data_IF_297371437938
#
_entry.id   IF_297371437938
#
_cell.length_a   1.000
_cell.length_b   1.000
_cell.length_c   1.000
_cell.angle_alpha   90.00
_cell.angle_beta   90.00
_cell.angle_gamma   90.00
#
_symmetry.space_group_name_H-M   'P 1'
#
loop_
_entity.id
_entity.type
_entity.pdbx_description
1 polymer ?
#
# COMPACT_ATOMS: atom_id res chain seq x y z
N UNK A 1 1.88 20.92 -2.47
CA UNK A 1 0.90 19.98 -3.00
C UNK A 1 1.25 18.29 -2.55
N UNK A 2 0.49 17.86 -1.84
CA UNK A 2 1.14 17.13 -0.72
C UNK A 2 0.38 15.66 -1.22
N UNK A 3 0.98 14.76 -2.21
CA UNK A 3 0.66 13.73 -2.49
C UNK A 3 2.47 12.78 -3.22
N UNK A 4 2.81 11.68 -2.81
CA UNK A 4 2.20 10.12 -2.54
C UNK A 4 2.98 9.01 -1.91
N UNK A 5 2.22 8.46 -1.33
CA UNK A 5 2.88 7.07 -0.71
C UNK A 5 2.53 5.77 -1.53
N UNK A 6 3.39 4.84 -1.54
CA UNK A 6 2.54 3.70 -1.75
C UNK A 6 3.25 2.11 -0.66
N UNK A 7 2.64 1.75 0.41
CA UNK A 7 3.14 0.34 0.95
C UNK A 7 2.29 0.00 1.17
N UNK A 8 2.57 -2.03 0.31
CA UNK A 8 1.23 -3.05 0.74
C UNK A 8 1.89 -3.99 1.24
N UNK A 9 1.54 -4.84 2.37
CA UNK A 9 1.69 -6.28 3.36
C UNK A 9 2.96 -5.90 4.43
N UNK A 10 3.97 -5.60 4.28
CA UNK A 10 5.19 -5.08 4.95
C UNK A 10 4.47 -3.44 5.11
N UNK A 11 4.19 -2.83 3.40
CA UNK A 11 4.20 -1.65 3.28
C UNK A 11 2.38 -1.79 3.35
N UNK A 12 1.64 -2.56 4.19
CA UNK A 12 0.85 -2.27 5.29
C UNK A 12 1.04 -1.90 6.29
N UNK A 13 1.95 -2.31 6.63
CA UNK A 13 2.53 -2.26 8.12
C UNK A 13 3.75 -1.11 8.43
N UNK A 14 3.89 -0.01 7.53
CA UNK A 14 5.38 1.00 8.00
C UNK A 14 5.28 2.11 8.42
N UNK A 15 3.60 3.07 8.51
CA UNK A 15 3.72 4.30 8.55
C UNK A 15 3.80 4.53 10.24
N UNK A 16 4.73 4.84 11.14
CA UNK A 16 5.13 5.66 12.16
C UNK A 16 4.26 5.44 13.69
N UNK A 17 5.29 4.88 14.47
CA UNK A 17 4.69 5.59 15.90
C UNK A 17 5.61 6.47 16.62
N UNK A 18 4.93 7.37 17.53
CA UNK A 18 5.43 8.24 18.51
C UNK A 18 5.98 9.85 18.40
N UNK A 19 5.24 10.60 19.39
CA UNK A 19 5.26 10.71 20.44
C UNK A 19 4.53 11.29 21.56
N UNK A 20 4.78 10.86 22.87
CA UNK A 20 3.93 11.22 24.13
C UNK A 20 4.22 12.76 24.70
N UNK A 21 3.36 13.30 25.41
CA UNK A 21 3.27 14.78 26.26
C UNK A 21 2.14 15.21 26.26
N UNK A 22 2.22 14.85 28.12
CA UNK A 22 0.83 15.24 28.88
C UNK A 22 1.33 16.53 29.18
N UNK A 23 0.59 17.84 29.91
CA UNK A 23 -0.41 17.57 30.76
C UNK A 23 -1.59 18.53 30.69
N UNK A 24 -2.84 17.90 30.88
CA UNK A 24 -4.09 19.02 31.96
C UNK A 24 -5.34 19.02 31.42
N UNK A 25 -6.09 18.77 31.65
CA UNK A 25 -7.26 18.76 32.44
C UNK A 25 -8.41 18.10 33.12
N UNK A 26 -8.84 18.51 34.49
CA UNK A 26 -9.14 17.62 35.73
C UNK A 26 -10.68 16.98 35.13
N UNK A 27 -10.93 15.95 35.86
CA UNK A 27 -11.81 14.82 36.13
C UNK A 27 -13.01 14.88 35.42
N UNK A 28 -13.09 13.80 34.49
CA UNK A 28 -14.92 12.94 34.84
C UNK A 28 -14.82 12.15 35.73
N UNK A 29 -15.86 11.74 36.31
CA UNK A 29 -16.12 10.71 37.19
C UNK A 29 -15.83 9.16 36.83
N UNK A 30 -15.94 7.92 37.61
CA UNK A 30 -15.53 6.87 37.29
C UNK A 30 -16.31 6.37 36.82
N UNK A 31 -16.32 6.50 34.97
CA UNK A 31 -16.71 5.57 33.94
C UNK A 31 -15.42 4.59 34.34
N UNK A 32 -15.49 3.67 34.44
CA UNK A 32 -14.74 1.97 34.00
C UNK A 32 -13.85 1.87 33.07
N UNK A 33 -13.35 2.88 32.83
CA UNK A 33 -12.23 2.99 31.28
C UNK A 33 -12.21 1.81 30.39
N UNK A 34 -13.04 0.76 29.62
CA UNK A 34 -12.85 -0.15 28.82
C UNK A 34 -11.19 -0.83 28.78
N UNK A 35 -11.06 -1.76 28.90
CA UNK A 35 -9.33 -2.02 29.26
C UNK A 35 -8.80 -1.74 27.93
N UNK A 36 -7.81 -1.02 28.08
CA UNK A 36 -7.04 -0.79 26.60
C UNK A 36 -6.86 -2.24 25.87
N UNK A 37 -7.84 -2.39 24.59
CA UNK A 37 -6.83 -3.83 23.92
C UNK A 37 -5.56 -3.74 23.29
N UNK A 38 -5.23 -5.07 23.91
CA UNK A 38 -3.84 -5.78 23.58
C UNK A 38 -3.26 -5.65 22.41
N UNK A 39 -2.14 -4.90 22.39
CA UNK A 39 -1.70 -5.09 21.21
C UNK A 39 -1.47 -6.82 20.58
N UNK A 40 -1.36 -7.58 19.45
CA UNK A 40 -1.20 -8.39 18.73
C UNK A 40 1.07 -8.66 19.28
N UNK A 41 0.77 -9.31 19.32
CA UNK A 41 2.13 -9.72 19.59
C UNK A 41 2.69 -10.69 18.30
N UNK A 42 2.07 -11.89 17.68
CA UNK A 42 2.33 -12.37 16.21
C UNK A 42 1.54 -11.83 15.34
N UNK A 43 1.97 -12.20 14.15
CA UNK A 43 0.84 -11.75 12.82
C UNK A 43 -0.09 -12.65 12.85
N UNK A 44 -0.09 -13.54 13.59
CA UNK A 44 -1.99 -14.37 13.35
C UNK A 44 -2.59 -13.82 14.25
N UNK A 45 -2.05 -13.12 15.47
CA UNK A 45 -3.00 -12.39 16.33
C UNK A 45 -3.37 -11.03 15.27
N UNK A 46 -2.76 -10.41 14.76
CA UNK A 46 -2.94 -9.48 14.20
C UNK A 46 -3.77 -9.26 13.25
N UNK A 47 -4.09 -10.39 12.09
CA UNK A 47 -5.17 -10.71 11.25
C UNK A 47 -6.19 -11.15 12.26
N UNK A 48 -6.02 -11.66 12.96
CA UNK A 48 -7.46 -12.34 14.07
C UNK A 48 -8.00 -10.87 14.74
N UNK A 49 -7.17 -9.51 14.74
CA UNK A 49 -7.56 -8.34 15.40
C UNK A 49 -7.94 -7.28 14.51
N UNK A 50 -7.67 -7.43 12.96
CA UNK A 50 -8.42 -6.66 12.08
C UNK A 50 -9.54 -6.41 11.60
N UNK A 51 -9.63 -4.98 12.47
CA UNK A 51 -11.33 -4.59 12.01
C UNK A 51 -11.90 -4.66 10.72
N UNK A 52 -13.11 -5.04 10.95
CA UNK A 52 -13.84 -5.49 10.36
C UNK A 52 -14.79 -4.82 9.57
N UNK A 53 -14.73 -3.39 10.19
CA UNK A 53 -15.29 -2.21 9.68
C UNK A 53 -14.66 -1.02 8.90
N UNK A 54 -15.09 -0.65 8.41
CA UNK A 54 -14.25 0.29 7.43
C UNK A 54 -14.74 1.68 7.83
N UNK A 55 -13.49 2.41 8.38
CA UNK A 55 -12.88 3.69 8.60
C UNK A 55 -11.89 3.98 8.45
N UNK A 56 -11.06 5.50 8.98
CA UNK A 56 -9.94 5.70 8.68
C UNK A 56 -9.11 4.89 9.44
N UNK A 57 -9.26 4.65 10.91
CA UNK A 57 -8.40 3.69 11.70
C UNK A 57 -7.10 5.00 12.27
N UNK A 58 -6.91 6.11 11.67
CA UNK A 58 -5.65 6.79 11.74
C UNK A 58 -6.58 7.89 12.96
N UNK A 59 -5.66 7.77 14.21
CA UNK A 59 -5.91 9.03 15.13
C UNK A 59 -4.87 10.37 14.72
N UNK A 60 -4.36 10.55 13.88
CA UNK A 60 -3.44 11.37 13.05
C UNK A 60 -3.88 11.48 12.44
N UNK A 61 -4.82 13.05 12.34
CA UNK A 61 -5.20 13.99 11.18
C UNK A 61 -4.57 14.06 10.33
N UNK A 62 -3.00 14.12 10.37
CA UNK A 62 -2.46 14.16 9.09
C UNK A 62 -2.25 12.74 7.87
N UNK A 63 -2.58 11.40 8.46
CA UNK A 63 -2.65 10.59 7.92
C UNK A 63 -4.05 9.84 7.20
N UNK A 64 -5.23 11.06 7.75
CA UNK A 64 -6.63 10.97 7.29
C UNK A 64 -6.38 10.74 6.12
N UNK A 65 -6.27 10.28 5.00
CA UNK A 65 -7.23 10.46 3.93
C UNK A 65 -7.92 9.58 2.81
N UNK A 66 -8.89 10.44 3.13
CA UNK A 66 -10.41 9.70 2.59
C UNK A 66 -10.59 9.99 1.23
N UNK A 67 -10.20 8.86 0.31
CA UNK A 67 -10.37 8.73 -1.10
C UNK A 67 -11.56 7.35 -1.11
N UNK A 68 -11.94 7.41 -1.43
CA UNK A 68 -13.39 6.79 -1.95
C UNK A 68 -13.72 5.24 -0.34
N UNK A 69 -14.68 4.37 -0.76
CA UNK A 69 -15.49 3.66 0.02
C UNK A 69 -13.91 2.65 0.54
N UNK A 70 -13.43 2.98 1.56
CA UNK A 70 -12.09 2.32 1.97
C UNK A 70 -11.14 2.47 2.62
N UNK A 71 -10.48 3.98 1.49
CA UNK A 71 -9.99 4.69 2.57
C UNK A 71 -8.23 4.55 1.69
N UNK A 72 -8.10 3.62 0.77
CA UNK A 72 -6.99 3.31 -0.14
C UNK A 72 -6.16 2.69 1.19
N UNK A 73 -4.72 2.25 1.05
CA UNK A 73 -3.15 1.92 1.43
C UNK A 73 -2.97 2.96 2.86
N UNK A 74 -3.56 3.91 2.89
CA UNK A 74 -3.37 4.60 4.31
C UNK A 74 -4.14 4.08 5.17
N UNK A 75 -5.34 4.36 5.20
CA UNK A 75 -6.38 3.96 6.14
C UNK A 75 -6.39 2.67 6.17
N UNK A 76 -5.84 1.22 5.58
CA UNK A 76 -5.68 -0.22 5.57
C UNK A 76 -4.35 -0.06 6.76
N UNK A 77 -3.54 1.37 6.58
CA UNK A 77 -2.52 1.07 7.66
C UNK A 77 -2.55 1.04 8.76
N UNK A 78 -2.94 2.17 8.72
CA UNK A 78 -3.49 3.43 9.86
C UNK A 78 -4.44 2.09 10.78
N UNK A 79 -5.47 1.27 10.19
CA UNK A 79 -6.39 0.29 10.49
C UNK A 79 -5.54 -0.82 11.39
N UNK A 80 -4.17 -1.09 10.48
CA UNK A 80 -3.08 -2.45 10.95
C UNK A 80 -2.30 -1.65 12.17
N UNK A 81 -2.23 -0.29 12.68
CA UNK A 81 -1.22 0.01 13.57
C UNK A 81 -2.37 -0.06 14.76
N UNK A 82 -3.48 -0.23 14.39
CA UNK A 82 -4.82 -0.01 15.94
C UNK A 82 -4.27 -1.53 16.52
N UNK A 83 -4.27 -2.57 16.10
CA UNK A 83 -3.88 -3.98 16.56
C UNK A 83 -2.78 -4.51 16.53
N UNK A 84 -1.56 -3.65 15.67
CA UNK A 84 0.04 -4.24 15.43
C UNK A 84 0.74 -2.97 15.12
N UNK A 85 1.81 -3.01 16.54
CA UNK A 85 2.63 -2.39 16.26
C UNK A 85 3.92 -2.15 15.40
N UNK A 86 4.11 -1.11 14.81
CA UNK A 86 5.32 -1.28 13.96
C UNK A 86 6.68 -1.46 14.33
N UNK A 87 6.73 -1.23 16.13
CA UNK A 87 7.69 -1.79 16.67
C UNK A 87 8.12 -3.70 16.59
N UNK A 88 6.67 -4.11 16.86
CA UNK A 88 6.51 -5.07 16.84
C UNK A 88 7.17 -6.05 15.40
N UNK A 89 5.90 -5.52 14.45
CA UNK A 89 6.72 -5.35 13.36
C UNK A 89 8.21 -5.67 13.03
N UNK A 90 9.12 -5.26 13.40
CA UNK A 90 10.16 -4.50 13.25
C UNK A 90 11.27 -5.58 14.03
N UNK A 91 10.86 -5.65 14.83
CA UNK A 91 11.18 -7.08 15.90
C UNK A 91 11.29 -8.25 15.45
N UNK A 92 10.29 -8.45 14.80
CA UNK A 92 9.98 -9.95 14.11
C UNK A 92 10.71 -9.88 12.90
N UNK A 93 10.77 -8.83 11.92
CA UNK A 93 11.98 -8.81 10.67
C UNK A 93 13.09 -9.01 10.87
N UNK A 94 13.87 -10.09 10.44
CA UNK A 94 15.64 -9.81 10.25
C UNK A 94 16.20 -8.62 9.61
N UNK A 95 15.37 -7.70 8.74
CA UNK A 95 16.55 -6.55 8.53
C UNK A 95 15.80 -5.40 9.09
N UNK A 96 16.05 -4.25 8.50
CA UNK A 96 15.42 -3.34 8.19
C UNK A 96 14.39 -3.22 7.17
N UNK A 97 13.11 -2.61 6.58
CA UNK A 97 12.42 -2.63 5.79
C UNK A 97 12.91 -1.66 4.56
N UNK A 98 13.74 -0.45 4.49
CA UNK A 98 14.46 0.32 3.20
C UNK A 98 15.89 0.77 3.60
N UNK A 99 16.49 -0.20 2.94
CA UNK A 99 18.22 -0.14 2.44
C UNK A 99 18.04 1.94 2.45
N UNK A 100 17.43 2.68 1.64
CA UNK A 100 17.40 3.83 1.51
C UNK A 100 16.22 4.84 1.16
N UNK A 101 16.50 5.91 1.24
CA UNK A 101 15.27 7.02 1.15
C UNK A 101 14.37 7.57 2.12
N UNK A 102 13.68 8.25 2.41
CA UNK A 102 13.29 9.64 2.92
C UNK A 102 12.63 9.08 4.28
N UNK A 103 12.66 7.19 4.78
CA UNK A 103 12.33 6.59 5.90
C UNK A 103 12.89 6.52 6.92
N UNK A 104 13.02 6.82 7.97
CA UNK A 104 14.58 6.49 8.99
C UNK A 104 13.69 6.50 10.12
N UNK A 105 14.17 5.37 10.70
CA UNK A 105 14.55 5.26 12.57
C UNK A 105 12.80 4.70 12.71
N UNK A 106 12.50 4.27 11.36
CA UNK A 106 10.77 3.42 11.82
C UNK A 106 9.99 4.71 11.31
N UNK A 107 10.02 5.74 10.72
CA UNK A 107 9.13 7.06 10.90
C UNK A 107 9.11 7.07 9.18
N UNK A 108 7.87 6.86 8.54
CA UNK A 108 7.40 7.29 7.06
C UNK A 108 7.86 8.93 6.99
N UNK A 109 8.21 9.32 6.19
CA UNK A 109 8.88 10.55 5.74
C UNK A 109 7.42 10.54 4.04
N UNK A 110 6.45 11.23 4.34
CA UNK A 110 5.06 11.07 3.55
C UNK A 110 5.26 12.43 2.46
N UNK A 111 5.67 13.62 3.07
CA UNK A 111 5.98 14.71 2.39
C UNK A 111 7.06 14.71 1.37
N UNK A 112 8.06 13.72 0.84
CA UNK A 112 9.14 13.33 0.49
C UNK A 112 8.19 13.31 -1.24
N UNK A 113 8.66 14.37 -2.21
CA UNK A 113 7.82 14.53 -3.28
C UNK A 113 8.97 13.36 -4.08
N UNK A 114 10.39 14.05 -4.33
CA UNK A 114 11.43 13.46 -5.13
C UNK A 114 12.33 12.54 -4.29
N UNK A 115 11.95 11.83 -3.34
CA UNK A 115 12.50 10.56 -2.72
C UNK A 115 11.40 8.90 -2.41
N UNK A 116 12.02 8.06 -2.57
CA UNK A 116 10.89 7.58 -2.29
C UNK A 116 11.64 6.23 -1.25
N UNK A 117 11.30 5.41 -0.18
CA UNK A 117 11.88 4.12 0.66
C UNK A 117 12.06 2.85 -0.57
N UNK A 118 13.43 2.62 -0.57
CA UNK A 118 13.78 1.77 -1.73
C UNK A 118 13.92 0.69 -0.76
N UNK A 119 12.73 -0.69 -0.77
CA UNK A 119 13.50 -2.24 0.30
C UNK A 119 14.27 -2.64 0.08
N UNK A 120 14.96 -2.78 0.78
CA UNK A 120 15.62 -4.08 1.17
C UNK A 120 14.86 -5.38 0.50
N UNK A 121 15.79 -6.38 -0.01
CA UNK A 121 14.86 -7.70 -0.88
C UNK A 121 14.71 -8.87 0.01
N UNK A 122 15.82 -8.64 1.42
CA UNK A 122 15.60 -9.57 2.29
C UNK A 122 14.60 -9.67 2.64
N UNK A 123 13.96 -8.38 3.75
CA UNK A 123 13.47 -8.20 3.90
C UNK A 123 11.44 -8.04 3.38
N UNK A 124 11.94 -8.13 1.68
CA UNK A 124 10.40 -8.45 0.92
C UNK A 124 10.18 -10.07 1.36
N UNK A 125 11.49 -10.75 0.70
CA UNK A 125 11.33 -11.96 1.21
C UNK A 125 10.52 -12.74 2.67
N UNK A 126 11.27 -12.31 3.75
CA UNK A 126 10.78 -12.27 4.90
C UNK A 126 9.30 -12.14 5.03
N UNK A 127 9.09 -11.01 4.42
CA UNK A 127 7.75 -10.62 4.37
C UNK A 127 6.57 -11.41 3.74
N UNK A 128 6.96 -11.82 2.56
CA UNK A 128 6.28 -12.69 1.58
C UNK A 128 5.71 -13.81 2.27
N UNK A 129 6.82 -15.03 3.35
CA UNK A 129 7.43 -15.64 3.79
C UNK A 129 6.55 -15.57 4.81
N UNK A 130 6.22 -14.98 5.56
CA UNK A 130 6.07 -14.90 6.82
C UNK A 130 4.46 -14.19 7.23
N UNK A 131 3.79 -12.42 6.22
CA UNK A 131 2.94 -12.04 6.69
C UNK A 131 1.32 -12.44 5.97
N UNK A 132 1.61 -13.78 5.69
CA UNK A 132 0.53 -14.77 5.01
C UNK A 132 0.49 -15.72 5.91
N UNK A 133 0.28 -15.68 7.26
CA UNK A 133 0.02 -17.23 8.39
C UNK A 133 -1.15 -18.03 7.70
N UNK A 134 -1.88 -17.82 7.18
CA UNK A 134 -2.88 -18.55 6.78
C UNK A 134 -2.98 -19.62 4.94
N UNK A 135 -1.55 -19.10 5.14
CA UNK A 135 -1.40 -20.35 3.96
C UNK A 135 -1.65 -21.39 3.86
N UNK A 136 -0.82 -21.61 4.91
CA UNK A 136 -1.18 -23.50 5.26
C UNK A 136 -2.09 -23.26 6.32
N UNK A 137 -2.43 -22.73 6.71
CA UNK A 137 -3.68 -22.90 7.81
C UNK A 137 -4.79 -22.25 7.64
N UNK A 138 -5.55 -23.88 7.26
CA UNK A 138 -7.23 -23.67 6.88
C UNK A 138 -8.19 -22.87 8.14
N UNK A 139 -8.02 -23.30 9.75
CA UNK A 139 -8.76 -22.71 10.40
C UNK A 139 -8.52 -21.23 10.33
N UNK A 140 -7.41 -21.09 10.59
CA UNK A 140 -7.07 -19.48 10.59
C UNK A 140 -7.38 -18.55 9.19
N UNK A 141 -7.55 -19.19 8.08
CA UNK A 141 -7.90 -18.72 6.95
C UNK A 141 -9.31 -18.52 6.91
N UNK A 142 -10.36 -19.15 7.33
CA UNK A 142 -11.43 -19.24 7.90
C UNK A 142 -12.30 -18.06 8.54
N UNK A 143 -11.27 -18.11 9.81
CA UNK A 143 -11.33 -16.93 11.15
C UNK A 143 -11.22 -15.76 10.64
N UNK A 144 -9.80 -15.80 9.61
CA UNK A 144 -9.57 -14.58 8.87
C UNK A 144 -10.21 -13.58 8.28
N UNK A 145 -11.32 -14.60 6.86
CA UNK A 145 -11.52 -14.28 5.95
C UNK A 145 -12.66 -13.15 5.63
N UNK A 146 -12.98 -12.62 6.91
CA UNK A 146 -13.77 -11.79 6.89
C UNK A 146 -13.21 -10.28 7.09
N UNK A 147 -11.98 -10.18 7.90
CA UNK A 147 -11.22 -9.03 7.94
C UNK A 147 -10.46 -8.91 6.68
N UNK A 148 -10.04 -9.84 5.82
CA UNK A 148 -9.75 -10.08 4.38
C UNK A 148 -10.04 -9.24 3.38
N UNK A 149 -11.89 -10.02 3.34
CA UNK A 149 -13.04 -9.03 2.60
C UNK A 149 -13.03 -7.61 3.09
N UNK A 150 -13.08 -7.38 4.54
CA UNK A 150 -13.62 -5.99 4.12
C UNK A 150 -12.31 -4.76 3.90
N UNK A 151 -11.05 -5.13 3.91
CA UNK A 151 -9.92 -4.69 4.54
C UNK A 151 -8.80 -4.72 3.06
N UNK A 152 -8.76 -5.55 2.99
CA UNK A 152 -7.32 -6.17 2.02
C UNK A 152 -7.65 -6.40 0.56
N UNK A 153 -8.92 -7.30 0.30
CA UNK A 153 -9.32 -7.44 -0.80
C UNK A 153 -9.61 -6.73 -2.05
N UNK A 154 -9.95 -5.54 -1.93
CA UNK A 154 -10.47 -4.46 -2.79
C UNK A 154 -8.84 -3.94 -2.94
N UNK A 155 -7.99 -4.02 -2.17
CA UNK A 155 -6.23 -3.44 -2.61
C UNK A 155 -5.63 -4.43 -3.07
N UNK A 156 -5.33 -5.52 -2.98
CA UNK A 156 -4.89 -6.40 -3.31
C UNK A 156 -5.53 -6.87 -4.79
N UNK A 157 -6.66 -6.65 -5.31
CA UNK A 157 -7.12 -7.35 -6.67
C UNK A 157 -6.76 -5.97 -7.42
N UNK A 158 -6.77 -4.40 -6.92
CA UNK A 158 -6.18 -3.79 -7.62
C UNK A 158 -4.74 -3.43 -7.81
N UNK A 159 -3.79 -3.90 -6.74
CA UNK A 159 -2.39 -3.75 -7.03
C UNK A 159 -2.39 -4.92 -7.99
N UNK A 160 -3.03 -6.40 -8.12
CA UNK A 160 -3.24 -7.09 -8.77
C UNK A 160 -3.10 -6.99 -10.11
N UNK A 161 -3.96 -5.88 -10.22
CA UNK A 161 -4.65 -5.76 -12.01
C UNK A 161 -3.91 -4.71 -12.38
N UNK A 162 -3.04 -4.04 -11.69
CA UNK A 162 -2.28 -2.91 -12.27
C UNK A 162 -0.92 -3.48 -12.65
N UNK A 163 -0.42 -4.22 -12.06
CA UNK A 163 0.80 -5.37 -12.10
C UNK A 163 0.80 -5.84 -13.29
N UNK A 164 -0.35 -6.55 -13.29
CA UNK A 164 -0.58 -7.33 -14.61
C UNK A 164 -0.67 -6.46 -15.62
N UNK A 165 -1.21 -5.09 -16.14
CA UNK A 165 -1.17 -4.29 -16.75
C UNK A 165 0.26 -3.96 -17.33
N UNK A 166 0.57 -3.16 -16.04
CA UNK A 166 1.99 -3.08 -16.75
C UNK A 166 3.18 -4.16 -16.32
N UNK A 167 3.38 -5.45 -16.41
CA UNK A 167 4.08 -6.39 -16.90
C UNK A 167 3.57 -6.78 -18.10
N UNK A 168 2.58 -6.80 -18.56
CA UNK A 168 2.04 -7.17 -19.93
C UNK A 168 2.60 -6.27 -20.91
N UNK A 169 3.42 -4.48 -21.00
CA UNK A 169 3.26 -4.07 -21.83
C UNK A 169 4.51 -3.20 -21.08
N UNK A 170 5.87 -3.87 -21.03
CA UNK A 170 7.41 -3.70 -21.82
C UNK A 170 7.83 -2.47 -21.98
N UNK A 171 7.71 -2.40 -22.63
CA UNK A 171 7.58 -1.23 -23.60
C UNK A 171 7.08 0.87 -22.40
N UNK A 172 5.98 0.54 -22.47
CA UNK A 172 5.59 1.15 -21.65
C UNK A 172 5.75 1.72 -20.38
N UNK A 173 6.21 0.21 -19.51
CA UNK A 173 6.55 -0.07 -18.35
C UNK A 173 8.07 1.15 -17.83
N UNK A 174 8.90 0.90 -18.96
CA UNK A 174 10.07 1.22 -19.51
C UNK A 174 10.49 2.50 -19.55
N UNK A 175 9.30 3.07 -20.48
CA UNK A 175 8.95 4.57 -20.35
C UNK A 175 8.58 5.14 -19.51
N UNK A 176 7.49 4.88 -18.84
CA UNK A 176 7.02 5.74 -17.31
C UNK A 176 7.73 5.31 -16.28
N UNK A 177 8.52 4.17 -15.81
CA UNK A 177 9.63 4.33 -15.00
C UNK A 177 11.03 5.46 -15.36
N UNK A 178 10.79 5.76 -16.58
CA UNK A 178 12.17 6.80 -17.10
C UNK A 178 11.23 7.77 -16.82
N UNK A 179 10.11 8.58 -16.68
CA UNK A 179 9.44 9.89 -16.69
C UNK A 179 9.12 10.16 -15.59
N UNK A 180 8.26 9.03 -14.64
CA UNK A 180 8.49 9.06 -13.32
C UNK A 180 9.24 9.18 -12.67
N UNK A 181 10.44 8.49 -12.66
CA UNK A 181 11.44 8.48 -11.51
C UNK A 181 12.72 9.74 -12.36
N UNK A 182 12.35 9.92 -13.26
CA UNK A 182 13.61 11.00 -13.66
C UNK A 182 13.08 12.35 -12.84
N UNK A 183 11.86 12.28 -12.55
CA UNK A 183 11.69 13.45 -12.44
C UNK A 183 11.72 13.86 -10.39
N UNK A 184 12.19 12.31 -10.12
CA UNK A 184 12.83 12.18 -8.70
C UNK A 184 14.33 12.86 -8.67
N UNK A 185 14.80 11.92 -9.40
CA UNK A 185 16.34 12.38 -9.59
C UNK A 185 16.62 14.10 -10.14
N UNK A 186 15.93 14.40 -11.10
CA UNK A 186 16.23 15.84 -11.74
C UNK A 186 15.14 16.87 -11.28
N UNK A 187 16.20 17.48 -10.58
CA UNK A 187 15.14 18.79 -9.89
C UNK A 187 15.07 19.84 -11.09
N UNK A 188 15.46 20.01 -12.04
CA UNK A 188 14.63 20.54 -13.36
C UNK A 188 13.53 20.20 -13.78
N UNK A 189 13.01 18.81 -13.84
CA UNK A 189 11.96 17.97 -14.61
C UNK A 189 11.15 18.75 -13.20
N UNK A 190 9.65 19.57 -13.93
CA UNK A 190 8.68 20.03 -12.97
C UNK A 190 7.45 18.86 -12.47
N UNK A 191 7.47 18.26 -11.55
CA UNK A 191 6.67 17.49 -11.32
C UNK A 191 4.81 18.16 -11.57
N UNK A 192 4.35 17.48 -12.49
CA UNK A 192 3.44 17.85 -12.96
C UNK A 192 1.99 17.38 -12.85
N UNK A 193 0.96 17.77 -11.93
CA UNK A 193 0.12 16.94 -11.75
C UNK A 193 -0.72 16.02 -12.50
N UNK A 194 -0.11 16.48 -14.22
CA UNK A 194 -1.13 15.58 -14.93
C UNK A 194 -0.14 14.30 -15.35
N UNK A 195 1.01 14.57 -14.88
CA UNK A 195 1.88 13.36 -14.33
C UNK A 195 1.40 12.04 -14.03
N UNK A 196 0.96 12.12 -12.73
CA UNK A 196 -0.14 11.60 -11.74
C UNK A 196 -0.90 11.38 -12.00
N UNK A 197 -1.86 12.34 -12.66
CA UNK A 197 -3.39 12.10 -13.37
C UNK A 197 -3.51 11.27 -14.04
N UNK A 198 -2.45 11.27 -15.06
CA UNK A 198 -2.38 10.20 -16.79
C UNK A 198 -2.74 8.73 -15.76
N UNK A 199 -2.07 7.93 -14.69
CA UNK A 199 -2.14 6.82 -14.04
C UNK A 199 -3.56 6.63 -13.29
N UNK A 200 -4.50 7.35 -13.41
CA UNK A 200 -6.09 7.06 -13.01
C UNK A 200 -6.33 5.82 -14.50
N UNK A 201 -5.90 6.53 -15.53
CA UNK A 201 -6.94 5.15 -16.65
C UNK A 201 -5.88 3.97 -16.98
N UNK A 202 -4.62 3.90 -15.88
CA UNK A 202 -4.21 2.89 -16.57
C UNK A 202 -4.61 1.56 -16.66
N UNK A 203 -6.15 1.26 -16.07
CA UNK A 203 -6.70 -0.06 -16.87
C UNK A 203 -7.95 0.53 -17.47
N UNK A 204 -8.26 1.81 -18.42
CA UNK A 204 -8.97 2.27 -19.27
C UNK A 204 -9.61 3.22 -18.11
N UNK A 205 -10.62 4.15 -18.94
CA UNK A 205 -11.30 4.68 -18.36
C UNK A 205 -12.70 4.32 -17.78
N UNK A 206 -12.98 2.92 -17.73
CA UNK A 206 -13.92 1.98 -16.99
C UNK A 206 -12.85 1.92 -15.51
N UNK A 207 -11.91 2.11 -15.72
CA UNK A 207 -11.03 2.11 -14.08
C UNK A 207 -11.35 0.33 -13.96
N UNK A 208 -11.13 -1.04 -14.87
CA UNK A 208 -11.99 -2.23 -14.37
C UNK A 208 -12.55 -1.98 -13.29
N UNK A 209 -13.28 -1.09 -12.83
CA UNK A 209 -14.72 -1.30 -11.60
C UNK A 209 -13.49 -0.46 -10.64
N UNK A 210 -12.46 -0.27 -10.07
CA UNK A 210 -11.80 -0.33 -9.32
C UNK A 210 -11.84 1.50 -9.30
N UNK A 211 -11.40 2.02 -7.89
CA UNK A 211 -11.46 3.36 -7.25
C UNK A 211 -9.57 4.11 -8.13
N UNK A 212 -10.22 5.06 -9.01
CA UNK A 212 -8.92 5.76 -9.79
C UNK A 212 -7.70 5.78 -8.96
N UNK A 213 -8.14 6.66 -7.70
CA UNK A 213 -6.87 7.01 -6.78
C UNK A 213 -6.36 5.72 -6.78
N UNK A 214 -6.86 4.62 -6.70
CA UNK A 214 -6.15 3.02 -6.19
C UNK A 214 -5.34 2.83 -7.13
N UNK A 215 -5.82 2.63 -8.03
CA UNK A 215 -4.96 2.53 -9.42
C UNK A 215 -3.77 3.24 -9.84
N UNK A 216 -3.44 4.95 -9.38
CA UNK A 216 -3.04 5.47 -9.31
C UNK A 216 -1.60 5.46 -8.23
N UNK A 217 -1.97 4.79 -7.16
CA UNK A 217 -1.42 4.42 -6.11
C UNK A 217 -0.55 3.34 -6.01
N UNK A 218 -1.11 2.65 -6.87
CA UNK A 218 -0.51 1.01 -7.43
C UNK A 218 0.32 1.21 -8.66
N UNK A 219 -0.11 1.61 -9.59
CA UNK A 219 1.07 1.99 -10.39
C UNK A 219 2.00 2.83 -10.07
N UNK A 220 2.09 4.45 -9.42
CA UNK A 220 2.96 4.41 -8.79
C UNK A 220 3.97 3.60 -8.15
N UNK A 221 3.45 2.75 -7.09
CA UNK A 221 4.00 1.72 -6.43
C UNK A 221 4.90 0.80 -7.41
N UNK A 222 4.31 0.19 -8.02
CA UNK A 222 4.80 -0.72 -8.91
C UNK A 222 6.04 0.16 -10.20
N UNK A 223 5.77 0.76 -10.27
CA UNK A 223 7.18 1.97 -10.95
C UNK A 223 8.57 1.89 -10.19
N UNK A 224 8.11 2.02 -8.86
CA UNK A 224 9.12 2.12 -7.80
C UNK A 224 10.05 0.78 -7.51
N UNK A 225 8.81 -0.12 -6.86
CA UNK A 225 9.40 -1.35 -6.74
C UNK A 225 9.93 -1.97 -8.21
N UNK A 226 10.11 -1.48 -9.50
CA UNK A 226 10.73 -1.95 -10.56
C UNK A 226 11.89 -1.61 -10.36
N UNK A 227 12.41 0.14 -10.04
CA UNK A 227 13.62 0.90 -9.71
C UNK A 227 14.55 0.10 -8.38
N UNK A 228 13.83 -0.31 -7.68
CA UNK A 228 14.29 -1.19 -6.36
C UNK A 228 14.80 -2.46 -6.54
N UNK A 229 14.53 -3.16 -7.16
CA UNK A 229 14.61 -4.98 -7.71
C UNK A 229 13.45 -5.65 -6.79
N UNK A 230 12.54 -4.74 -6.54
CA UNK A 230 11.80 -6.06 -5.39
C UNK A 230 10.47 -6.12 -6.02
N UNK A 231 9.99 -5.70 -7.44
CA UNK A 231 8.95 -5.63 -7.91
C UNK A 231 8.28 -7.72 -7.97
N UNK A 232 9.20 -8.34 -8.60
CA UNK A 232 8.98 -10.08 -8.54
C UNK A 232 8.37 -10.59 -7.19
N UNK A 233 9.44 -9.85 -6.22
CA UNK A 233 9.12 -10.66 -5.05
C UNK A 233 7.43 -10.06 -4.70
N UNK A 234 7.23 -8.84 -4.32
CA UNK A 234 6.18 -8.18 -3.98
C UNK A 234 5.01 -8.91 -5.14
N UNK A 235 5.09 -9.10 -5.77
CA UNK A 235 3.98 -9.81 -7.12
C UNK A 235 3.99 -11.05 -6.43
N UNK A 236 5.13 -12.40 -6.12
CA UNK A 236 4.89 -13.29 -5.54
C UNK A 236 3.95 -13.29 -4.08
N UNK A 237 4.39 -12.38 -3.87
CA UNK A 237 3.61 -12.44 -2.37
C UNK A 237 2.34 -12.20 -2.65
N UNK A 238 1.86 -10.97 -3.51
CA UNK A 238 0.75 -10.51 -4.16
C UNK A 238 -0.22 -11.93 -4.53
N UNK A 239 0.30 -12.53 -4.95
CA UNK A 239 0.05 -13.75 -5.65
C UNK A 239 -0.40 -14.54 -4.62
N UNK A 240 0.67 -15.21 -3.48
CA UNK A 240 0.18 -16.08 -2.38
C UNK A 240 -1.09 -15.31 -1.27
N UNK A 241 -1.34 -14.11 -1.00
CA UNK A 241 -2.19 -13.45 -0.91
C UNK A 241 -3.35 -13.50 -1.48
N UNK A 242 -3.37 -13.54 -2.53
CA UNK A 242 -4.76 -13.71 -3.49
C UNK A 242 -5.33 -15.11 -3.67
N UNK A 243 -4.12 -15.97 -3.87
CA UNK A 243 -4.19 -17.55 -3.83
C UNK A 243 -4.64 -17.81 -2.41
N UNK A 244 -4.80 -17.14 -1.42
CA UNK A 244 -5.15 -18.03 0.07
C UNK A 244 -6.34 -17.59 -0.03
N UNK A 245 -6.52 -16.62 0.28
CA UNK A 245 -8.09 -15.89 0.87
C UNK A 245 -9.11 -15.80 -0.54
N UNK A 246 -8.37 -15.84 -2.11
CA UNK A 246 -9.38 -14.92 -2.75
C UNK A 246 -8.74 -15.62 -4.42
N UNK A 247 -8.83 -17.02 -4.06
CA UNK A 247 -7.90 -18.39 -5.31
C UNK A 247 -8.74 -18.28 -6.56
N UNK A 248 -10.46 -17.77 -6.42
CA UNK A 248 -11.05 -18.38 -7.38
C UNK A 248 -11.57 -16.95 -8.22
N UNK A 249 -11.25 -15.68 -7.60
CA UNK A 249 -11.06 -14.85 -8.47
C UNK A 249 -9.53 -14.37 -9.04
N UNK A 250 -8.59 -15.25 -8.58
CA UNK A 250 -7.47 -15.11 -8.70
C UNK A 250 -7.07 -15.84 -10.26
N UNK A 251 -7.75 -17.06 -10.32
CA UNK A 251 -7.85 -17.86 -11.40
C UNK A 251 -8.52 -17.62 -12.40
N UNK A 252 -9.56 -16.90 -12.20
CA UNK A 252 -9.98 -15.89 -13.57
C UNK A 252 -9.67 -14.83 -14.02
N UNK A 253 -8.51 -14.34 -13.13
CA UNK A 253 -7.58 -12.68 -13.71
C UNK A 253 -6.30 -13.25 -13.98
N UNK A 254 -6.37 -14.60 -14.07
CA UNK A 254 -4.41 -15.23 -14.73
C UNK A 254 -4.67 -14.54 -16.12
N UNK A 255 -3.29 -14.53 -16.49
CA UNK A 255 -3.19 -13.75 -18.28
C UNK A 255 -2.78 -12.87 -18.29
N UNK A 256 -1.85 -12.82 -19.37
CA UNK A 256 -1.46 -11.36 -20.12
C UNK A 256 -2.82 -10.18 -20.06
N UNK A 257 -2.69 -8.80 -19.68
CA UNK A 257 -3.25 -8.02 -19.89
C UNK A 257 -3.94 -7.65 -21.04
N UNK A 258 -5.11 -7.89 -21.35
CA UNK A 258 -5.90 -7.95 -23.11
C UNK A 258 -5.64 -6.51 -23.71
N UNK A 259 -5.98 -5.31 -22.89
CA UNK A 259 -5.62 -3.83 -23.63
C UNK A 259 -4.42 -3.37 -23.71
N UNK A 260 -3.86 -2.50 -24.75
CA UNK A 260 -3.21 -1.69 -24.66
C UNK A 260 -3.06 -0.36 -23.59
N UNK A 261 -2.28 -0.36 -22.93
CA UNK A 261 -2.27 0.77 -22.06
C UNK A 261 -2.06 2.16 -22.81
N UNK A 262 -2.96 3.10 -21.78
CA UNK A 262 -2.32 4.37 -22.56
C UNK A 262 -1.75 5.27 -22.90
N UNK A 263 -1.75 5.56 -23.76
CA UNK A 263 -0.43 6.77 -24.42
C UNK A 263 -0.31 7.99 -23.63
N UNK A 264 0.70 8.47 -23.32
CA UNK A 264 0.80 9.97 -22.94
C UNK A 264 0.29 10.97 -24.00
N UNK A 265 -0.27 11.74 -24.06
CA UNK A 265 -0.43 12.83 -25.14
C UNK A 265 1.02 13.74 -25.73
N UNK A 266 0.61 13.39 -26.71
CA UNK A 266 2.04 14.75 -27.20
C UNK A 266 1.97 15.97 -26.67
N UNK A 267 3.20 16.59 -25.75
CA UNK A 267 3.08 17.55 -25.22
C UNK A 267 2.31 19.27 -26.18
N UNK A 268 1.92 18.85 -26.92
CA UNK A 268 0.87 20.15 -27.73
C UNK A 268 -0.57 19.75 -27.20
N UNK A 269 -1.09 19.23 -26.13
CA UNK A 269 -2.77 18.60 -25.65
C UNK A 269 -2.27 17.92 -24.67
N UNK A 270 -2.09 19.09 -23.90
CA UNK A 270 -2.53 18.37 -22.17
C UNK A 270 -3.45 19.12 -21.75
N UNK A 271 -4.93 18.27 -21.84
CA UNK A 271 -6.01 19.05 -21.31
C UNK A 271 -5.79 19.64 -19.98
N UNK A 272 -6.35 21.03 -19.96
CA UNK A 272 -6.11 21.65 -18.22
C UNK A 272 -7.39 20.93 -17.42
N UNK A 273 -6.67 19.91 -16.80
CA UNK A 273 -7.48 19.57 -15.65
C UNK A 273 -7.68 20.77 -14.47
N UNK A 274 -8.96 21.56 -14.61
CA UNK A 274 -9.50 22.36 -13.82
C UNK A 274 -9.95 21.34 -12.68
#
# INVERSE_FOLDING_TARGET
MRTLLPVTLVAVLSSSLALAGEPGAGPPGPTQAAPTPRKAATIAEAWRALPTITGHGCADEDLIFDYGAGGGMRNFFCRALTVFSWKTLLSLAPTAPFRAGPHQGGKLKLDSERDFGRYDARFVRWAVDNLIPAENDGALRAETQAAYDAQVRTLARTYWEVQRAIASNPAWRTREVNIYLRAADDASVKWDASVIWFYHDVLGTDWGGYDPNHIRSATMWWLRRTKDGTAALWHGGLEKLLGTYDAAWLGAHRGPWPKKLPERPRRAQAPEYR
#
